data_IF_293374569417
#
_entry.id   IF_293374569417
#
_cell.length_a   1.000
_cell.length_b   1.000
_cell.length_c   1.000
_cell.angle_alpha   90.00
_cell.angle_beta   90.00
_cell.angle_gamma   90.00
#
_symmetry.space_group_name_H-M   'P 1'
#
loop_
_entity.id
_entity.type
_entity.pdbx_description
1 polymer ?
#
# COMPACT_ATOMS: atom_id res chain seq x y z
N UNK A 1 46.13 -17.65 34.68
CA UNK A 1 45.02 -17.78 35.50
C UNK A 1 44.64 -16.20 34.59
N UNK A 2 44.22 -15.92 33.57
CA UNK A 2 44.11 -14.51 33.56
C UNK A 2 42.61 -13.75 33.78
N UNK A 3 42.95 -12.98 34.70
CA UNK A 3 41.39 -12.42 35.02
C UNK A 3 41.06 -11.48 34.26
N UNK A 4 39.67 -11.97 33.87
CA UNK A 4 38.56 -10.97 32.93
C UNK A 4 37.95 -9.96 33.67
N UNK A 5 38.78 -8.91 33.26
CA UNK A 5 38.08 -7.31 34.16
C UNK A 5 36.72 -7.09 33.71
N UNK A 6 35.98 -6.77 34.86
CA UNK A 6 34.22 -6.60 35.22
C UNK A 6 33.56 -5.71 33.50
N UNK A 7 34.80 -4.77 33.17
CA UNK A 7 34.31 -3.79 32.02
C UNK A 7 34.37 -4.78 30.91
N UNK A 8 35.40 -5.78 30.66
CA UNK A 8 35.17 -6.29 29.29
C UNK A 8 33.95 -7.21 28.92
N UNK A 9 33.11 -7.53 30.29
CA UNK A 9 32.07 -8.45 30.49
C UNK A 9 30.94 -7.06 30.24
N UNK A 10 30.98 -6.00 30.74
CA UNK A 10 30.14 -4.63 30.59
C UNK A 10 29.85 -4.54 29.20
N UNK A 11 31.21 -4.20 28.38
CA UNK A 11 31.34 -3.75 26.88
C UNK A 11 31.10 -4.62 25.96
N UNK A 12 30.89 -6.35 26.33
CA UNK A 12 30.81 -7.58 25.68
C UNK A 12 29.38 -7.61 25.73
N UNK A 13 28.41 -7.48 26.66
CA UNK A 13 26.87 -7.42 26.58
C UNK A 13 26.40 -6.19 26.04
N UNK A 14 26.59 -5.04 26.47
CA UNK A 14 26.56 -4.28 25.89
C UNK A 14 26.60 -3.97 23.83
N UNK A 15 27.68 -4.38 23.41
CA UNK A 15 27.41 -5.01 22.09
C UNK A 15 26.93 -6.00 21.58
N UNK A 16 26.69 -7.00 22.54
CA UNK A 16 25.60 -8.09 21.97
C UNK A 16 24.29 -7.40 22.14
N UNK A 17 24.07 -7.25 23.41
CA UNK A 17 22.65 -6.33 23.59
C UNK A 17 22.30 -5.23 22.22
N UNK A 18 22.94 -4.54 21.58
CA UNK A 18 22.43 -3.70 20.40
C UNK A 18 22.53 -4.44 19.65
N UNK A 19 23.43 -5.57 19.07
CA UNK A 19 23.33 -6.12 17.78
C UNK A 19 22.09 -7.23 17.98
N UNK A 20 21.78 -7.85 19.06
CA UNK A 20 19.81 -7.90 19.40
C UNK A 20 19.02 -6.92 19.10
N UNK A 21 18.91 -5.76 19.67
CA UNK A 21 17.97 -4.59 19.65
C UNK A 21 17.89 -3.82 17.90
N UNK A 22 18.97 -4.28 17.56
CA UNK A 22 18.61 -3.92 16.19
C UNK A 22 18.15 -4.86 15.30
N UNK A 23 18.07 -6.23 15.87
CA UNK A 23 17.26 -7.31 14.86
C UNK A 23 15.49 -7.12 15.34
N UNK A 24 15.64 -6.73 16.93
CA UNK A 24 14.14 -6.75 17.07
C UNK A 24 13.62 -5.12 17.21
N UNK A 25 14.38 -4.34 16.93
CA UNK A 25 14.08 -2.97 16.35
C UNK A 25 13.59 -3.27 14.62
N UNK A 26 14.36 -3.66 13.52
CA UNK A 26 13.68 -3.96 12.99
C UNK A 26 12.76 -4.78 12.71
N UNK A 27 12.55 -6.05 13.29
CA UNK A 27 11.09 -6.39 13.63
C UNK A 27 9.94 -5.56 13.53
N UNK A 28 10.09 -5.09 14.50
CA UNK A 28 9.07 -4.41 15.09
C UNK A 28 8.66 -3.14 14.03
N UNK A 29 9.90 -2.27 13.08
CA UNK A 29 9.67 -1.10 12.53
C UNK A 29 9.10 -1.88 11.17
N UNK A 30 9.83 -3.39 10.64
CA UNK A 30 9.44 -3.89 9.12
C UNK A 30 7.52 -4.31 9.71
N UNK A 31 6.93 -4.73 10.96
CA UNK A 31 6.17 -5.40 10.82
C UNK A 31 4.96 -4.16 11.05
N UNK A 32 5.38 -2.97 11.16
CA UNK A 32 4.74 -1.55 11.26
C UNK A 32 4.55 -1.42 9.59
N UNK A 33 5.83 -1.38 9.02
CA UNK A 33 5.80 -0.71 7.62
C UNK A 33 5.06 -1.40 6.42
N UNK A 34 4.87 -2.67 7.07
CA UNK A 34 4.02 -3.71 6.26
C UNK A 34 2.56 -3.32 6.63
N UNK A 35 2.39 -3.47 7.85
CA UNK A 35 0.88 -2.84 7.92
C UNK A 35 0.54 -1.39 7.57
N UNK A 36 1.58 -0.85 7.60
CA UNK A 36 1.13 1.04 6.72
C UNK A 36 1.01 0.49 5.04
N UNK A 37 2.17 -0.28 4.68
CA UNK A 37 1.75 -0.86 2.99
C UNK A 37 0.47 -1.26 2.81
N UNK A 38 -0.37 -2.16 3.77
CA UNK A 38 -1.16 -2.99 3.80
C UNK A 38 -2.84 -1.66 3.86
N UNK A 39 -2.46 -0.74 5.15
CA UNK A 39 -3.30 0.23 5.12
C UNK A 39 -3.76 1.09 4.02
N UNK A 40 -2.49 1.87 3.22
CA UNK A 40 -2.66 2.52 2.06
C UNK A 40 -3.48 1.79 1.11
N UNK A 41 -2.58 0.61 0.79
CA UNK A 41 -3.52 -0.11 -0.39
C UNK A 41 -4.90 0.03 -0.17
N UNK A 42 -5.43 -0.48 1.17
CA UNK A 42 -6.32 -0.19 1.07
C UNK A 42 -7.51 1.09 1.24
N UNK A 43 -6.78 2.29 1.76
CA UNK A 43 -7.43 3.21 1.23
C UNK A 43 -7.36 3.81 -0.29
N UNK A 44 -6.47 3.27 -1.13
CA UNK A 44 -6.28 3.45 -2.67
C UNK A 44 -7.51 3.09 -3.25
N UNK A 45 -7.68 1.66 -2.91
CA UNK A 45 -8.44 0.60 -3.23
C UNK A 45 -9.62 1.32 -2.79
N UNK A 46 -10.49 1.64 -2.03
CA UNK A 46 -11.25 2.36 -1.18
C UNK A 46 -11.71 3.54 -1.80
N UNK A 47 -10.53 4.48 -2.22
CA UNK A 47 -10.73 5.81 -3.20
C UNK A 47 -11.29 5.37 -4.57
N UNK A 48 -10.40 4.45 -5.29
CA UNK A 48 -11.31 3.69 -6.69
C UNK A 48 -12.35 3.54 -6.60
N UNK A 49 -12.54 2.65 -5.57
CA UNK A 49 -13.79 1.70 -5.75
C UNK A 49 -15.04 3.45 -5.78
N UNK A 50 -15.10 4.17 -4.73
CA UNK A 50 -15.66 5.39 -4.35
C UNK A 50 -15.72 6.13 -5.40
N UNK A 51 -14.75 6.72 -6.39
CA UNK A 51 -14.58 6.86 -7.78
C UNK A 51 -15.02 6.37 -8.70
N UNK A 52 -15.04 5.15 -8.82
CA UNK A 52 -16.36 4.14 -9.77
C UNK A 52 -17.59 4.56 -9.76
N UNK A 53 -17.95 4.39 -8.34
CA UNK A 53 -19.72 4.90 -7.92
C UNK A 53 -19.67 6.12 -8.47
N UNK A 54 -18.98 7.23 -8.44
CA UNK A 54 -18.97 8.70 -8.68
C UNK A 54 -19.47 8.90 -9.76
N UNK A 55 -18.36 8.03 -10.22
CA UNK A 55 -18.47 8.22 -12.45
C UNK A 55 -19.68 7.80 -12.63
N UNK A 56 -20.16 6.66 -12.12
CA UNK A 56 -21.50 5.74 -12.74
C UNK A 56 -23.31 6.80 -12.57
N UNK A 57 -23.22 7.35 -11.31
CA UNK A 57 -24.24 8.37 -10.89
C UNK A 57 -23.84 9.37 -11.68
N UNK A 58 -23.03 9.95 -12.48
CA UNK A 58 -23.01 11.18 -13.07
C UNK A 58 -23.19 10.66 -14.32
N UNK A 59 -23.11 9.06 -15.03
CA UNK A 59 -23.37 9.01 -16.53
C UNK A 59 -24.62 8.37 -16.25
N UNK A 60 -25.55 7.89 -15.48
CA UNK A 60 -27.02 7.97 -15.33
C UNK A 60 -27.49 9.18 -15.34
N UNK A 61 -27.02 10.47 -14.37
CA UNK A 61 -27.59 11.27 -14.60
C UNK A 61 -27.39 12.55 -15.29
N UNK A 62 -26.12 12.27 -16.54
CA UNK A 62 -26.03 12.80 -17.25
C UNK A 62 -26.88 12.72 -18.85
N UNK A 63 -26.66 11.18 -18.93
CA UNK A 63 -27.80 10.01 -19.77
C UNK A 63 -29.59 10.97 -19.72
N UNK A 64 -29.99 10.75 -18.57
CA UNK A 64 -31.25 11.10 -18.11
C UNK A 64 -31.73 12.75 -19.01
N UNK A 65 -30.60 13.81 -18.41
CA UNK A 65 -30.65 15.11 -19.36
C UNK A 65 -30.50 15.09 -20.69
N UNK A 66 -29.61 15.03 -21.44
CA UNK A 66 -29.42 14.25 -22.37
C UNK A 66 -30.63 13.90 -23.18
N UNK A 67 -31.24 12.51 -22.43
CA UNK A 67 -32.42 12.16 -22.86
C UNK A 67 -33.68 12.83 -22.77
N UNK A 68 -33.99 13.77 -21.87
CA UNK A 68 -34.79 14.95 -21.49
C UNK A 68 -35.17 15.60 -22.62
N UNK A 69 -34.33 16.07 -23.54
CA UNK A 69 -34.81 16.82 -25.10
C UNK A 69 -33.88 17.72 -24.79
N UNK A 70 -32.47 17.87 -24.22
CA UNK A 70 -31.24 18.87 -24.18
C UNK A 70 -30.69 18.07 -25.56
N UNK A 71 -30.46 19.22 -26.55
CA UNK A 71 -30.23 19.13 -27.96
C UNK A 71 -29.38 20.14 -28.96
N UNK A 72 -29.09 19.97 -29.72
CA UNK A 72 -27.69 20.73 -30.72
C UNK A 72 -26.60 21.01 -30.56
N UNK A 73 -26.10 22.01 -31.17
CA UNK A 73 -24.55 22.20 -30.70
C UNK A 73 -23.85 22.09 -29.37
N UNK A 74 -24.46 22.80 -28.83
CA UNK A 74 -24.08 22.36 -27.16
C UNK A 74 -24.21 21.18 -26.98
N UNK A 75 -25.09 20.59 -26.81
CA UNK A 75 -25.25 19.08 -26.78
C UNK A 75 -24.22 17.93 -26.85
N UNK A 76 -24.02 18.46 -28.34
CA UNK A 76 -23.33 17.63 -28.57
C UNK A 76 -21.62 18.06 -27.76
N UNK A 77 -21.10 19.26 -28.07
CA UNK A 77 -19.74 19.66 -27.39
C UNK A 77 -19.89 19.05 -26.13
N UNK A 78 -20.88 19.37 -25.55
CA UNK A 78 -21.06 18.96 -23.84
C UNK A 78 -20.87 17.29 -23.98
N UNK A 79 -21.65 16.34 -24.94
CA UNK A 79 -20.83 15.12 -25.25
C UNK A 79 -19.70 14.39 -25.36
N UNK A 80 -19.01 15.47 -26.24
CA UNK A 80 -17.55 15.10 -26.37
C UNK A 80 -16.57 15.27 -25.06
N UNK A 81 -17.07 16.40 -24.16
CA UNK A 81 -16.05 16.96 -23.07
C UNK A 81 -16.82 15.91 -22.03
N UNK A 82 -17.55 15.37 -21.83
CA UNK A 82 -18.03 14.31 -21.11
C UNK A 82 -17.12 13.24 -21.21
N UNK A 83 -17.33 12.50 -22.53
CA UNK A 83 -16.38 11.11 -23.02
C UNK A 83 -15.14 11.24 -22.72
N UNK A 84 -14.16 12.09 -22.87
CA UNK A 84 -12.92 12.63 -22.20
C UNK A 84 -12.57 13.03 -21.02
N UNK A 85 -13.86 13.34 -19.33
CA UNK A 85 -13.59 13.18 -18.63
C UNK A 85 -13.78 11.65 -18.21
N UNK A 86 -15.13 11.39 -18.82
CA UNK A 86 -15.36 9.77 -18.17
C UNK A 86 -13.62 8.77 -18.60
N UNK A 87 -12.87 9.02 -19.60
CA UNK A 87 -11.65 8.19 -20.11
C UNK A 87 -11.27 8.76 -18.96
N UNK A 88 -10.48 9.86 -18.62
CA UNK A 88 -9.77 10.39 -17.60
C UNK A 88 -9.84 9.77 -16.22
N UNK A 89 -11.37 9.76 -15.81
CA UNK A 89 -11.84 8.95 -14.90
C UNK A 89 -11.32 7.76 -14.51
N UNK A 90 -11.55 7.19 -15.78
CA UNK A 90 -11.30 5.46 -16.02
C UNK A 90 -9.68 5.51 -15.47
N UNK A 91 -9.02 6.12 -16.72
CA UNK A 91 -7.67 6.06 -16.10
C UNK A 91 -6.55 6.36 -14.45
N UNK A 92 -7.48 7.58 -13.83
CA UNK A 92 -7.40 7.49 -12.42
C UNK A 92 -7.46 6.09 -11.55
N UNK A 93 -8.78 5.34 -11.57
CA UNK A 93 -9.37 4.58 -11.29
C UNK A 93 -8.71 2.92 -11.38
N UNK A 94 -7.75 2.96 -12.86
CA UNK A 94 -6.79 1.84 -13.45
C UNK A 94 -5.72 2.12 -12.33
N UNK A 95 -5.14 3.53 -12.11
CA UNK A 95 -3.97 4.11 -11.45
C UNK A 95 -3.83 3.15 -9.91
N UNK A 96 -4.76 3.88 -9.52
CA UNK A 96 -5.42 3.72 -8.15
C UNK A 96 -5.42 1.95 -8.09
N UNK A 97 -6.10 1.34 -8.20
CA UNK A 97 -6.10 -0.03 -8.08
C UNK A 97 -4.93 -0.68 -8.32
N UNK A 98 -4.02 -0.13 -9.52
CA UNK A 98 -2.74 -0.49 -9.70
C UNK A 98 -1.83 -0.45 -8.64
N UNK A 99 -2.09 0.65 -8.16
CA UNK A 99 -0.94 1.12 -6.85
C UNK A 99 -1.24 0.63 -5.65
N UNK A 100 -2.68 -0.03 -5.45
CA UNK A 100 -3.25 -0.67 -4.14
C UNK A 100 -2.64 -2.39 -4.50
N UNK A 101 -2.53 -2.76 -5.63
CA UNK A 101 -2.14 -3.99 -5.56
C UNK A 101 -1.15 -4.13 -5.49
N UNK A 102 0.43 -3.41 -6.11
CA UNK A 102 1.69 -3.50 -6.15
C UNK A 102 1.89 -2.93 -4.33
N UNK A 103 0.89 -2.33 -3.69
CA UNK A 103 1.26 -1.62 -2.39
C UNK A 103 1.05 -3.67 -1.03
N UNK A 104 -0.24 -4.18 -1.75
CA UNK A 104 -0.65 -5.65 -1.45
C UNK A 104 0.26 -6.56 -1.25
N UNK A 105 0.91 -6.19 -2.76
CA UNK A 105 2.33 -7.41 -3.56
C UNK A 105 3.64 -7.10 -2.47
N UNK A 106 4.07 -5.83 -2.18
CA UNK A 106 5.11 -5.83 -1.78
C UNK A 106 4.91 -6.20 -0.09
N UNK A 107 3.75 -5.74 0.61
CA UNK A 107 3.52 -6.38 1.86
C UNK A 107 3.89 -7.87 2.19
N UNK A 108 3.02 -8.53 1.13
CA UNK A 108 3.18 -9.96 1.56
C UNK A 108 4.41 -10.60 1.05
N UNK A 109 5.09 -10.04 -0.59
CA UNK A 109 6.61 -10.31 0.15
C UNK A 109 7.44 -9.96 1.16
N UNK A 110 7.57 -8.71 1.89
CA UNK A 110 7.75 -8.18 3.04
C UNK A 110 7.93 -9.33 4.24
N UNK A 111 6.15 -9.81 4.56
CA UNK A 111 6.06 -10.55 5.12
C UNK A 111 6.67 -12.08 5.09
N UNK A 112 6.23 -12.44 3.68
CA UNK A 112 6.96 -14.07 3.47
C UNK A 112 8.82 -14.07 3.52
N UNK A 113 9.15 -12.98 3.55
CA UNK A 113 11.09 -12.70 4.05
C UNK A 113 10.95 -13.30 4.93
N UNK A 114 10.60 -12.12 6.00
CA UNK A 114 10.21 -12.01 7.52
C UNK A 114 10.02 -13.57 8.20
N UNK A 115 9.04 -14.40 7.58
CA UNK A 115 9.02 -15.45 8.10
C UNK A 115 9.93 -16.49 7.73
N UNK A 116 10.53 -17.14 6.79
CA UNK A 116 11.63 -17.75 6.06
C UNK A 116 13.05 -17.23 6.76
N UNK A 117 13.07 -16.15 7.33
CA UNK A 117 14.27 -15.74 8.20
C UNK A 117 14.06 -16.42 9.65
N UNK A 118 12.96 -16.33 9.70
CA UNK A 118 12.79 -16.50 11.35
C UNK A 118 12.78 -18.21 11.59
N UNK A 119 12.31 -19.00 10.31
CA UNK A 119 13.16 -20.33 10.26
C UNK A 119 14.19 -20.81 9.95
N UNK A 120 15.27 -19.92 9.23
CA UNK A 120 16.36 -20.56 9.05
C UNK A 120 17.01 -19.75 10.47
N UNK A 121 16.81 -18.88 11.00
CA UNK A 121 17.48 -18.73 11.97
C UNK A 121 16.85 -19.45 13.61
N UNK A 122 15.80 -19.95 13.64
CA UNK A 122 15.55 -20.83 14.62
C UNK A 122 16.30 -22.51 14.14
N UNK A 123 16.44 -22.86 13.14
CA UNK A 123 17.11 -24.23 12.52
C UNK A 123 18.71 -23.86 12.91
N UNK A 124 18.99 -22.86 12.42
CA UNK A 124 20.58 -22.88 12.74
C UNK A 124 20.85 -22.72 14.33
N UNK A 125 19.88 -23.00 15.19
CA UNK A 125 19.74 -22.31 16.81
C UNK A 125 19.83 -23.85 17.48
N UNK A 126 20.08 -25.07 16.77
CA UNK A 126 19.82 -26.18 17.54
C UNK A 126 21.26 -27.28 17.01
#
# INVERSE_FOLDING_TARGET
MGVQTPLAKIVSLSTGFLVELEGVVNLSRLQVSTSELVAVSSELDTLAQQLRSGLGTLDADISDVLGAGWSGDAATAYGQVWQDWHEGAAQVIEGLTRMSGLLQDAAERYSATDVSSGDDISGAGV
#
